data_IF_815740640959
#
_entry.id   IF_815740640959
#
_cell.length_a   1.000
_cell.length_b   1.000
_cell.length_c   1.000
_cell.angle_alpha   90.00
_cell.angle_beta   90.00
_cell.angle_gamma   90.00
#
_symmetry.space_group_name_H-M   'P 1'
#
loop_
_entity.id
_entity.type
_entity.pdbx_description
1 polymer ?
#
# COMPACT_ATOMS: atom_id res chain seq x y z
N UNK A 1 -18.93 8.31 -18.40
CA UNK A 1 -17.76 9.71 -18.37
C UNK A 1 -17.56 10.18 -19.84
N UNK A 2 -17.71 11.30 -19.21
CA UNK A 2 -17.23 12.32 -20.92
C UNK A 2 -15.87 12.62 -21.17
N UNK A 3 -15.15 12.81 -22.24
CA UNK A 3 -13.80 13.33 -21.73
C UNK A 3 -13.90 14.33 -21.12
N UNK A 4 -14.37 15.14 -21.29
CA UNK A 4 -14.57 16.20 -20.26
C UNK A 4 -14.69 15.93 -18.71
N UNK A 5 -15.54 14.73 -18.32
CA UNK A 5 -15.43 14.03 -16.61
C UNK A 5 -13.76 13.56 -16.43
N UNK A 6 -13.88 13.03 -17.73
CA UNK A 6 -11.99 12.25 -17.55
C UNK A 6 -11.16 13.41 -17.33
N UNK A 7 -11.35 14.57 -17.77
CA UNK A 7 -10.08 15.43 -18.00
C UNK A 7 -10.18 15.98 -16.68
N UNK A 8 -12.02 16.15 -15.58
CA UNK A 8 -11.76 17.29 -15.02
C UNK A 8 -11.66 16.18 -13.30
N UNK A 9 -11.49 15.05 -13.87
CA UNK A 9 -10.74 14.05 -13.19
C UNK A 9 -9.10 14.06 -12.91
N UNK A 10 -8.65 14.43 -14.22
CA UNK A 10 -7.44 14.47 -14.12
C UNK A 10 -6.51 15.54 -13.55
N UNK A 11 -7.40 16.81 -13.44
CA UNK A 11 -7.30 17.86 -12.93
C UNK A 11 -6.79 17.80 -11.29
N UNK A 12 -7.22 16.87 -10.81
CA UNK A 12 -6.78 16.46 -9.27
C UNK A 12 -5.74 15.11 -9.13
N UNK A 13 -5.47 14.92 -10.08
CA UNK A 13 -4.36 13.72 -10.54
C UNK A 13 -2.89 14.40 -10.16
N UNK A 14 -2.90 15.71 -10.81
CA UNK A 14 -1.42 16.26 -10.31
C UNK A 14 -0.73 15.44 -11.87
N UNK A 15 0.82 16.29 -12.50
CA UNK A 15 1.03 15.51 -13.29
C UNK A 15 1.63 14.15 -12.90
N UNK A 16 0.87 12.84 -13.83
CA UNK A 16 1.49 11.70 -13.54
C UNK A 16 3.25 11.36 -13.74
N UNK A 17 3.41 11.15 -12.70
CA UNK A 17 5.29 10.16 -12.48
C UNK A 17 4.89 9.52 -13.85
N UNK A 18 6.23 9.75 -14.45
CA UNK A 18 6.97 9.21 -15.37
C UNK A 18 6.68 7.78 -14.91
N UNK A 19 6.81 6.93 -13.40
CA UNK A 19 7.30 5.62 -13.36
C UNK A 19 5.36 5.28 -12.98
N UNK A 20 4.47 6.14 -13.45
CA UNK A 20 3.10 5.54 -12.88
C UNK A 20 1.97 5.76 -14.57
N UNK A 21 3.13 5.71 -15.66
CA UNK A 21 2.92 5.08 -16.64
C UNK A 21 2.71 3.63 -16.57
N UNK A 22 1.99 3.01 -16.98
CA UNK A 22 1.61 1.93 -17.32
C UNK A 22 2.76 0.84 -17.67
N UNK A 23 3.39 1.69 -18.38
CA UNK A 23 4.50 0.63 -19.39
C UNK A 23 5.94 2.16 -19.39
N UNK A 24 7.00 1.53 -19.33
CA UNK A 24 8.30 2.22 -19.53
C UNK A 24 8.46 2.61 -21.04
N UNK A 25 8.58 3.52 -21.04
CA UNK A 25 8.64 4.19 -23.07
C UNK A 25 10.06 3.82 -23.22
N UNK A 26 9.75 2.97 -24.42
CA UNK A 26 11.71 2.92 -25.02
C UNK A 26 11.94 1.54 -24.22
N UNK A 27 11.76 0.82 -23.26
CA UNK A 27 11.93 -0.44 -22.68
C UNK A 27 11.56 -2.17 -23.59
N UNK A 28 12.63 -2.48 -24.18
CA UNK A 28 12.06 -3.75 -24.55
C UNK A 28 11.88 -4.80 -23.59
N UNK A 29 10.77 -5.04 -23.52
CA UNK A 29 9.82 -6.27 -22.70
C UNK A 29 9.80 -7.53 -23.14
N UNK A 30 10.51 -7.62 -24.01
CA UNK A 30 11.04 -9.12 -24.61
C UNK A 30 12.39 -9.33 -24.06
N UNK A 31 13.26 -8.48 -23.51
CA UNK A 31 14.97 -8.74 -23.38
C UNK A 31 14.84 -8.90 -21.60
N UNK A 32 15.54 -10.17 -21.12
CA UNK A 32 16.11 -10.53 -19.91
C UNK A 32 16.06 -9.75 -19.02
N UNK A 33 14.98 -10.14 -17.73
CA UNK A 33 14.35 -8.54 -17.08
C UNK A 33 13.52 -9.67 -15.85
N UNK A 34 13.86 -8.83 -14.49
CA UNK A 34 12.60 -9.09 -13.36
C UNK A 34 11.77 -8.43 -13.82
N UNK A 35 10.07 -8.44 -13.68
CA UNK A 35 8.95 -7.51 -13.44
C UNK A 35 8.16 -8.01 -12.26
N UNK A 36 8.32 -7.29 -11.74
CA UNK A 36 6.57 -7.25 -10.56
C UNK A 36 5.58 -6.69 -11.08
N UNK A 37 4.60 -8.16 -11.50
CA UNK A 37 3.37 -7.49 -12.25
C UNK A 37 1.95 -7.57 -11.16
N UNK A 38 1.20 -6.23 -11.43
CA UNK A 38 0.28 -6.23 -10.39
C UNK A 38 -1.12 -5.80 -11.18
N UNK A 39 -2.08 -6.99 -10.84
CA UNK A 39 -3.20 -7.12 -11.59
C UNK A 39 -4.57 -7.14 -10.63
N UNK A 40 -5.57 -6.46 -11.09
CA UNK A 40 -6.57 -5.72 -9.82
C UNK A 40 -7.87 -6.76 -10.72
N UNK A 41 -8.70 -7.23 -9.60
CA UNK A 41 -10.21 -7.67 -9.85
C UNK A 41 -10.90 -6.76 -10.27
N UNK A 42 -11.83 -6.94 -11.37
CA UNK A 42 -12.72 -5.73 -12.01
C UNK A 42 -13.69 -5.76 -10.44
N UNK A 43 -13.81 -4.17 -10.40
CA UNK A 43 -14.75 -4.05 -9.31
C UNK A 43 -13.84 -4.06 -7.71
N UNK A 44 -13.08 -4.66 -8.12
CA UNK A 44 -12.27 -4.71 -6.36
C UNK A 44 -13.08 -5.83 -5.90
N UNK A 45 -13.75 -6.51 -6.39
CA UNK A 45 -14.22 -7.90 -5.69
C UNK A 45 -13.25 -9.21 -5.18
N UNK A 46 -13.24 -9.83 -4.07
CA UNK A 46 -12.70 -10.29 -3.01
C UNK A 46 -12.92 -11.82 -3.88
N UNK A 47 -12.36 -12.21 -5.05
CA UNK A 47 -13.08 -13.20 -5.58
C UNK A 47 -11.86 -14.15 -5.14
N UNK A 48 -11.23 -14.12 -5.05
CA UNK A 48 -9.58 -15.40 -4.74
C UNK A 48 -9.04 -15.80 -3.18
N UNK A 49 -10.71 -14.79 -2.15
CA UNK A 49 -10.13 -16.03 -0.95
C UNK A 49 -10.65 -14.77 0.08
N UNK A 50 -10.26 -15.17 1.73
CA UNK A 50 -10.65 -14.73 2.54
C UNK A 50 -9.22 -14.23 3.32
N UNK A 51 -9.10 -12.82 4.01
CA UNK A 51 -7.82 -12.57 4.65
C UNK A 51 -8.39 -13.58 6.08
N UNK A 52 -7.72 -14.22 6.36
CA UNK A 52 -7.69 -14.81 7.80
C UNK A 52 -6.23 -14.55 8.69
N UNK A 53 -6.48 -14.04 9.79
CA UNK A 53 -5.14 -13.51 10.70
C UNK A 53 -5.42 -13.86 12.17
N UNK A 54 -4.34 -13.95 13.13
CA UNK A 54 -4.54 -14.58 14.58
C UNK A 54 -3.41 -13.12 14.62
N UNK A 55 -4.10 -12.14 16.02
CA UNK A 55 -3.49 -11.17 16.52
C UNK A 55 -1.90 -11.53 17.30
N UNK A 56 -0.64 -11.00 17.23
CA UNK A 56 0.43 -11.24 17.64
C UNK A 56 0.27 -10.37 18.95
N UNK A 57 1.28 -11.03 20.17
CA UNK A 57 1.91 -10.32 20.62
C UNK A 57 2.33 -8.47 20.79
N UNK A 58 2.94 -8.58 19.57
CA UNK A 58 3.35 -7.17 18.66
C UNK A 58 2.66 -7.40 17.09
N UNK A 59 2.69 -6.06 16.57
CA UNK A 59 2.49 -5.93 14.98
C UNK A 59 3.33 -6.64 14.29
N UNK A 60 4.38 -7.12 14.39
CA UNK A 60 5.32 -7.84 13.53
C UNK A 60 4.85 -9.48 13.95
N UNK A 61 4.63 -9.63 15.36
CA UNK A 61 4.10 -11.21 15.31
C UNK A 61 2.88 -11.78 15.15
N UNK A 62 2.09 -10.44 14.09
CA UNK A 62 0.68 -10.66 13.79
C UNK A 62 0.80 -11.78 12.72
N UNK A 63 0.44 -12.72 12.48
CA UNK A 63 0.39 -13.80 11.41
C UNK A 63 -1.29 -13.18 10.74
N UNK A 64 -1.11 -13.34 9.35
CA UNK A 64 -1.92 -13.42 8.58
C UNK A 64 -1.57 -13.72 7.22
N UNK A 65 -2.68 -14.50 6.63
CA UNK A 65 -2.90 -15.21 4.97
C UNK A 65 -4.04 -15.16 4.38
N UNK A 66 -3.92 -15.67 3.01
CA UNK A 66 -5.10 -15.20 2.61
C UNK A 66 -5.39 -16.79 2.13
N UNK A 67 -7.12 -17.45 2.68
CA UNK A 67 -7.54 -18.55 2.59
C UNK A 67 -8.12 -18.24 0.99
N UNK A 68 -7.42 -19.17 0.28
CA UNK A 68 -7.73 -19.15 -1.15
C UNK A 68 -9.06 -19.83 -1.69
N UNK A 69 -10.13 -19.36 -2.13
CA UNK A 69 -10.98 -19.71 -3.08
C UNK A 69 -10.34 -20.53 -3.79
N UNK A 70 -12.00 -21.71 -4.75
CA UNK A 70 -11.60 -22.62 -6.12
C UNK A 70 -11.23 -21.49 -7.05
N UNK A 71 -11.46 -20.42 -6.90
CA UNK A 71 -11.00 -19.80 -8.39
C UNK A 71 -9.29 -18.94 -7.79
N UNK A 72 -9.10 -18.67 -6.21
CA UNK A 72 -7.93 -18.14 -6.29
C UNK A 72 -7.05 -19.61 -6.49
N UNK A 73 -7.37 -20.47 -5.83
CA UNK A 73 -6.31 -21.98 -6.45
C UNK A 73 -6.22 -22.13 -7.82
N UNK A 74 -7.33 -21.71 -8.79
CA UNK A 74 -7.09 -21.99 -10.11
C UNK A 74 -6.19 -20.63 -10.64
N UNK A 75 -6.27 -19.63 -10.34
CA UNK A 75 -5.39 -18.61 -10.51
C UNK A 75 -4.00 -18.65 -10.06
N UNK A 76 -3.80 -19.45 -8.69
CA UNK A 76 -2.45 -19.84 -8.50
C UNK A 76 -1.82 -20.36 -9.44
N UNK A 77 -2.44 -21.78 -9.68
CA UNK A 77 -1.69 -23.09 -10.51
C UNK A 77 -1.57 -22.12 -12.10
N UNK A 78 -2.45 -21.16 -12.77
CA UNK A 78 -2.41 -20.73 -14.03
C UNK A 78 -1.09 -19.77 -13.99
N UNK A 79 -1.04 -19.29 -12.95
CA UNK A 79 0.14 -18.64 -12.70
C UNK A 79 1.79 -19.27 -12.58
N UNK A 80 1.57 -19.99 -11.97
CA UNK A 80 2.95 -21.07 -12.17
C UNK A 80 2.97 -22.05 -13.25
N UNK A 81 1.68 -21.95 -14.42
CA UNK A 81 1.78 -22.92 -15.46
C UNK A 81 2.61 -21.67 -16.37
N UNK A 82 2.55 -20.69 -16.00
CA UNK A 82 3.46 -19.64 -17.06
C UNK A 82 4.34 -20.41 -17.54
N UNK A 83 5.42 -20.77 -16.92
CA UNK A 83 6.21 -21.40 -17.42
C UNK A 83 6.15 -22.07 -18.47
N UNK A 84 5.26 -23.19 -18.06
CA UNK A 84 5.37 -24.42 -19.45
C UNK A 84 4.61 -23.85 -20.69
N UNK A 85 3.71 -22.89 -20.78
CA UNK A 85 3.79 -22.00 -21.86
C UNK A 85 4.69 -21.35 -22.64
N UNK A 86 5.35 -20.50 -21.72
CA UNK A 86 6.65 -20.08 -21.66
C UNK A 86 7.77 -19.95 -21.37
N UNK A 87 9.31 -21.18 -21.60
CA UNK A 87 9.68 -21.83 -21.06
C UNK A 87 10.71 -20.58 -21.00
N UNK A 88 10.82 -19.43 -21.88
CA UNK A 88 11.49 -18.71 -21.51
C UNK A 88 11.67 -17.57 -20.36
N UNK A 89 10.21 -17.69 -19.56
CA UNK A 89 9.81 -16.82 -18.44
C UNK A 89 9.44 -17.41 -17.38
N UNK A 90 10.29 -17.90 -16.20
CA UNK A 90 9.93 -18.58 -15.00
C UNK A 90 9.15 -17.46 -13.76
N UNK A 91 8.08 -18.15 -13.26
CA UNK A 91 7.48 -17.53 -12.05
C UNK A 91 8.19 -17.56 -10.82
N UNK A 92 8.67 -16.46 -10.71
CA UNK A 92 9.75 -16.35 -9.08
C UNK A 92 9.02 -16.09 -7.98
N UNK A 93 7.54 -15.88 -7.97
CA UNK A 93 7.03 -15.41 -6.88
C UNK A 93 5.17 -15.14 -7.24
N UNK A 94 4.93 -15.52 -6.24
CA UNK A 94 2.96 -14.89 -6.86
C UNK A 94 2.54 -14.78 -4.90
N UNK A 95 2.19 -13.49 -4.55
CA UNK A 95 1.35 -13.12 -3.62
C UNK A 95 -0.33 -12.58 -3.98
N UNK A 96 -1.38 -14.36 -3.86
CA UNK A 96 -2.66 -13.42 -4.12
C UNK A 96 -3.67 -12.81 -2.88
N UNK A 97 -3.85 -11.59 -2.94
CA UNK A 97 -4.79 -10.99 -2.27
C UNK A 97 -6.23 -11.44 -2.45
N UNK A 98 -7.07 -10.60 -1.27
CA UNK A 98 -8.59 -11.39 -1.32
C UNK A 98 -9.16 -10.66 -3.64
N UNK A 99 -8.72 -9.68 -3.34
CA UNK A 99 -9.32 -8.80 -5.24
C UNK A 99 -8.17 -8.48 -5.92
N UNK A 100 -6.89 -8.67 -5.72
CA UNK A 100 -5.77 -8.64 -6.74
C UNK A 100 -4.69 -9.48 -6.30
N UNK A 101 -3.74 -9.86 -7.39
CA UNK A 101 -2.51 -10.48 -7.05
C UNK A 101 -1.21 -8.86 -7.45
N UNK A 102 -0.14 -10.16 -6.85
CA UNK A 102 1.20 -9.86 -7.13
C UNK A 102 2.40 -10.86 -7.60
N UNK A 103 3.06 -10.69 -8.43
CA UNK A 103 3.65 -11.53 -8.96
C UNK A 103 4.60 -10.81 -9.16
N UNK A 104 6.25 -11.91 -9.51
CA UNK A 104 7.28 -11.78 -10.24
C UNK A 104 7.55 -13.14 -10.74
N UNK A 105 7.71 -11.80 -12.52
CA UNK A 105 8.10 -12.75 -13.49
C UNK A 105 9.35 -12.64 -13.84
N UNK A 106 10.55 -13.76 -14.07
CA UNK A 106 11.61 -13.43 -14.86
C UNK A 106 11.50 -14.40 -16.30
N UNK A 107 11.98 -13.46 -17.17
CA UNK A 107 12.38 -13.59 -18.01
C UNK A 107 13.66 -13.90 -18.60
N UNK A 108 13.78 -15.08 -18.97
CA UNK A 108 15.25 -15.82 -18.65
C UNK A 108 16.12 -15.24 -19.81
N UNK A 109 15.53 -15.40 -20.88
CA UNK A 109 16.06 -15.41 -22.14
C UNK A 109 15.39 -14.50 -22.86
N UNK A 110 15.77 -13.77 -24.33
CA UNK A 110 15.07 -13.40 -25.25
C UNK A 110 14.04 -13.83 -25.27
N UNK A 111 12.82 -13.34 -25.52
CA UNK A 111 11.53 -13.92 -26.06
C UNK A 111 11.53 -13.35 -27.47
N UNK A 112 10.58 -13.97 -28.08
CA UNK A 112 10.29 -14.00 -29.61
C UNK A 112 9.07 -13.10 -29.55
N UNK A 113 8.25 -12.75 -28.80
CA UNK A 113 6.64 -12.42 -28.32
C UNK A 113 7.53 -11.70 -27.07
N UNK A 114 5.99 -10.70 -26.55
CA UNK A 114 6.55 -9.66 -25.53
C UNK A 114 5.90 -10.05 -24.59
N UNK A 115 5.88 -9.78 -23.06
CA UNK A 115 5.72 -9.75 -21.95
C UNK A 115 4.23 -9.78 -21.57
N UNK A 116 3.58 -9.04 -22.29
CA UNK A 116 1.96 -8.72 -22.65
C UNK A 116 1.27 -9.79 -23.26
N UNK A 117 1.93 -10.46 -24.02
CA UNK A 117 1.18 -11.81 -24.17
C UNK A 117 1.40 -12.93 -23.51
N UNK A 118 2.22 -13.39 -22.67
CA UNK A 118 2.33 -13.96 -21.36
C UNK A 118 1.10 -13.82 -20.67
N UNK A 119 0.91 -12.06 -20.44
CA UNK A 119 0.30 -11.95 -19.34
C UNK A 119 -1.50 -11.91 -20.58
N UNK A 120 -1.16 -11.75 -21.46
CA UNK A 120 -2.81 -12.26 -22.26
C UNK A 120 -3.16 -13.31 -21.77
N UNK A 121 -2.33 -13.96 -22.43
CA UNK A 121 -2.80 -15.78 -22.24
C UNK A 121 -3.03 -15.90 -20.69
N UNK A 122 -2.65 -15.99 -19.41
CA UNK A 122 -2.60 -15.81 -18.23
C UNK A 122 -4.12 -15.41 -18.29
N UNK A 123 -4.22 -14.13 -18.60
CA UNK A 123 -5.61 -13.27 -18.50
C UNK A 123 -6.68 -13.99 -19.05
N UNK A 124 -6.72 -14.52 -20.18
CA UNK A 124 -7.81 -15.36 -20.98
C UNK A 124 -8.04 -16.86 -20.14
N UNK A 125 -6.89 -17.83 -19.77
CA UNK A 125 -7.11 -18.85 -18.77
C UNK A 125 -7.91 -18.35 -17.64
N UNK A 126 -7.50 -17.39 -16.84
CA UNK A 126 -7.90 -17.07 -15.72
C UNK A 126 -9.71 -16.78 -15.61
N UNK A 127 -9.87 -15.90 -16.96
CA UNK A 127 -11.16 -15.60 -17.22
C UNK A 127 -11.97 -16.82 -17.67
N UNK A 128 -11.89 -17.43 -18.49
CA UNK A 128 -12.04 -19.19 -18.68
C UNK A 128 -12.94 -19.56 -17.29
N UNK A 129 -11.63 -19.81 -16.26
CA UNK A 129 -11.59 -20.34 -15.15
C UNK A 129 -12.62 -19.57 -14.31
N UNK A 130 -12.48 -18.06 -14.16
CA UNK A 130 -13.59 -17.22 -13.64
C UNK A 130 -15.67 -17.79 -14.45
N UNK A 131 -15.42 -17.65 -15.62
CA UNK A 131 -16.66 -18.01 -15.94
C UNK A 131 -17.42 -19.34 -15.74
N UNK A 132 -16.25 -20.35 -15.47
CA UNK A 132 -16.78 -21.68 -15.12
C UNK A 132 -17.30 -22.10 -13.75
N UNK A 133 -16.34 -21.19 -12.52
CA UNK A 133 -16.93 -21.45 -11.09
C UNK A 133 -17.90 -20.65 -10.78
N UNK A 134 -17.26 -19.48 -11.15
CA UNK A 134 -18.02 -17.99 -10.40
C UNK A 134 -19.62 -18.10 -11.09
N UNK A 135 -19.63 -18.17 -12.59
CA UNK A 135 -20.67 -17.90 -13.03
C UNK A 135 -21.55 -18.99 -13.32
N UNK A 136 -21.01 -20.27 -13.14
CA UNK A 136 -21.76 -21.39 -13.44
C UNK A 136 -21.91 -21.51 -15.10
N UNK A 137 -20.92 -21.15 -16.20
CA UNK A 137 -21.08 -20.88 -17.49
C UNK A 137 -20.29 -21.97 -18.26
N UNK A 138 -20.74 -23.07 -18.37
CA UNK A 138 -20.55 -24.08 -19.29
C UNK A 138 -19.57 -23.62 -20.83
N UNK A 139 -18.63 -24.33 -21.33
CA UNK A 139 -17.91 -24.13 -22.61
C UNK A 139 -19.27 -23.88 -23.63
N UNK A 140 -19.78 -22.70 -24.24
CA UNK A 140 -20.45 -23.52 -25.21
C UNK A 140 -19.31 -23.53 -26.31
N UNK A 141 -19.44 -25.04 -26.59
CA UNK A 141 -18.81 -25.53 -27.99
C UNK A 141 -17.26 -26.85 -27.39
N UNK A 142 -17.26 -27.10 -26.15
CA UNK A 142 -16.37 -28.29 -26.35
C UNK A 142 -16.96 -29.89 -26.74
N UNK A 143 -17.21 -30.19 -27.37
CA UNK A 143 -17.39 -31.65 -27.97
C UNK A 143 -16.72 -32.24 -27.42
N UNK A 144 -17.60 -33.68 -26.63
CA UNK A 144 -17.59 -34.34 -25.57
C UNK A 144 -15.97 -35.01 -26.46
N UNK A 145 -14.72 -35.30 -25.57
CA UNK A 145 -13.81 -35.82 -25.67
C UNK A 145 -14.19 -37.63 -26.39
N UNK A 146 -13.73 -38.16 -27.37
CA UNK A 146 -14.06 -39.39 -27.75
C UNK A 146 -13.93 -40.24 -26.82
N UNK A 147 -14.61 -41.07 -26.03
CA UNK A 147 -14.68 -42.37 -25.10
C UNK A 147 -13.35 -43.54 -25.50
N UNK A 148 -12.49 -43.08 -25.27
CA UNK A 148 -11.39 -44.33 -25.25
C UNK A 148 -11.48 -45.27 -24.32
N UNK A 149 -11.96 -46.75 -24.64
CA UNK A 149 -12.19 -47.72 -23.62
C UNK A 149 -10.61 -48.08 -23.02
N UNK A 150 -10.91 -48.32 -21.38
CA UNK A 150 -9.64 -48.77 -20.88
C UNK A 150 -9.59 -50.33 -21.35
N UNK A 151 -7.76 -50.26 -21.61
CA UNK A 151 -7.05 -51.70 -21.31
C UNK A 151 -6.14 -51.20 -20.19
N UNK A 152 -6.73 -52.19 -18.83
CA UNK A 152 -5.48 -52.08 -18.07
C UNK A 152 -4.10 -52.64 -18.30
N UNK A 153 -3.13 -51.94 -17.98
CA UNK A 153 -1.77 -52.85 -17.60
C UNK A 153 -1.31 -52.14 -16.48
N UNK A 154 -0.71 -53.47 -15.68
CA UNK A 154 -0.38 -53.30 -14.61
C UNK A 154 1.23 -53.19 -14.50
N UNK A 155 1.66 -52.25 -13.42
CA UNK A 155 3.35 -52.62 -13.02
C UNK A 155 3.70 -51.10 -13.12
N UNK A 156 3.73 -50.14 -11.66
CA UNK A 156 5.36 -50.55 -10.96
C UNK A 156 5.62 -49.42 -9.86
N UNK A 157 5.83 -49.95 -8.74
CA UNK A 157 6.07 -48.99 -8.01
C UNK A 157 7.86 -48.41 -7.82
N UNK A 158 8.21 -47.72 -7.87
CA UNK A 158 9.64 -47.27 -7.44
C UNK A 158 9.86 -45.91 -6.62
N UNK A 159 9.85 -45.28 -5.24
CA UNK A 159 10.88 -44.96 -4.40
C UNK A 159 10.93 -43.34 -5.38
N UNK A 160 10.24 -41.78 -4.69
CA UNK A 160 10.73 -40.70 -4.34
C UNK A 160 11.02 -40.58 -3.26
N UNK A 161 12.25 -40.23 -3.02
CA UNK A 161 12.77 -39.88 -1.94
C UNK A 161 13.01 -37.96 -1.66
N UNK A 162 12.28 -37.63 -0.37
CA UNK A 162 12.09 -36.51 -0.06
C UNK A 162 13.16 -36.09 0.11
N UNK A 163 14.14 -34.59 -0.29
CA UNK A 163 14.91 -33.99 -0.03
C UNK A 163 14.47 -32.75 0.93
N UNK A 164 14.28 -32.76 2.12
CA UNK A 164 14.61 -32.00 3.48
C UNK A 164 15.10 -30.53 2.75
N UNK A 165 14.91 -29.33 2.81
CA UNK A 165 15.64 -28.14 2.63
C UNK A 165 15.50 -27.34 4.35
N UNK A 166 16.54 -27.83 5.15
CA UNK A 166 16.66 -27.70 6.25
C UNK A 166 16.92 -25.81 6.26
N UNK A 167 16.04 -24.81 7.21
CA UNK A 167 16.59 -23.79 7.44
C UNK A 167 17.45 -23.05 7.97
N UNK A 168 18.40 -22.70 7.46
CA UNK A 168 19.60 -21.93 8.29
C UNK A 168 19.69 -20.87 8.50
N UNK A 169 19.93 -20.23 9.51
CA UNK A 169 20.02 -18.77 10.24
C UNK A 169 20.18 -17.58 9.38
N UNK A 170 20.15 -16.61 8.95
CA UNK A 170 20.59 -15.17 8.19
C UNK A 170 20.95 -14.36 9.95
N UNK A 171 22.01 -14.49 9.72
CA UNK A 171 22.92 -13.30 10.64
C UNK A 171 22.35 -11.75 9.95
N UNK A 172 22.27 -11.25 11.14
CA UNK A 172 22.13 -9.45 10.97
C UNK A 172 23.23 -8.87 10.24
N UNK A 173 23.11 -8.27 9.25
CA UNK A 173 24.48 -7.31 7.98
C UNK A 173 23.66 -6.08 8.39
N UNK A 174 25.01 -5.33 8.98
CA UNK A 174 24.89 -3.92 8.93
C UNK A 174 24.36 -2.96 7.69
N UNK A 175 23.49 -2.05 8.22
CA UNK A 175 23.16 -1.23 7.22
C UNK A 175 24.28 -0.16 7.65
N UNK A 176 25.21 0.14 6.12
CA UNK A 176 25.83 0.97 5.51
C UNK A 176 24.97 2.36 5.59
N UNK A 177 25.17 3.54 5.94
CA UNK A 177 24.62 5.03 6.02
C UNK A 177 24.93 5.20 4.46
N UNK A 178 24.00 5.37 3.48
CA UNK A 178 24.47 5.98 2.55
C UNK A 178 22.86 6.47 1.74
N UNK A 179 22.73 7.91 1.63
CA UNK A 179 21.33 7.96 0.75
C UNK A 179 19.96 7.99 1.58
N UNK A 180 19.63 8.83 2.48
CA UNK A 180 18.41 9.34 2.90
C UNK A 180 17.36 9.57 1.94
N UNK A 181 17.28 8.41 1.25
CA UNK A 181 16.07 8.32 -0.07
C UNK A 181 14.87 8.20 0.90
N UNK A 182 14.10 9.62 0.37
CA UNK A 182 13.05 9.66 0.76
C UNK A 182 12.10 8.89 0.42
N UNK A 183 11.26 8.09 1.81
CA UNK A 183 10.15 7.11 1.61
C UNK A 183 9.15 7.30 1.01
N UNK A 184 9.38 6.59 -0.23
CA UNK A 184 8.39 6.81 -1.67
C UNK A 184 6.59 6.32 -1.16
N UNK A 185 6.04 7.24 -0.63
CA UNK A 185 4.36 7.26 -0.34
C UNK A 185 4.24 6.36 -1.96
N UNK A 186 3.85 4.94 -2.03
CA UNK A 186 3.18 4.66 -3.24
C UNK A 186 1.42 4.85 -3.01
N UNK A 187 1.25 5.79 -3.60
CA UNK A 187 -0.21 6.36 -3.73
C UNK A 187 -0.93 4.88 -5.24
N UNK A 188 -1.65 3.97 -4.46
CA UNK A 188 -2.53 3.41 -4.97
C UNK A 188 -3.81 3.76 -5.39
N UNK A 189 -3.90 4.37 -6.46
CA UNK A 189 -5.25 5.39 -6.40
C UNK A 189 -6.19 4.18 -7.01
N UNK A 190 -7.22 3.77 -5.96
CA UNK A 190 -8.81 3.21 -5.87
C UNK A 190 -9.54 3.98 -6.09
N UNK A 191 -10.14 4.13 -7.49
CA UNK A 191 -11.58 5.02 -7.53
C UNK A 191 -12.59 4.38 -6.86
N UNK A 192 -13.18 4.79 -6.07
CA UNK A 192 -14.32 4.40 -5.59
C UNK A 192 -15.56 4.97 -6.36
N UNK A 193 -16.65 4.41 -6.94
CA UNK A 193 -17.26 5.18 -7.80
C UNK A 193 -18.74 4.80 -6.90
N UNK A 194 -19.26 6.22 -6.50
CA UNK A 194 -20.25 6.61 -6.45
C UNK A 194 -21.21 6.12 -7.32
N UNK A 195 -22.80 5.29 -6.58
CA UNK A 195 -23.72 5.16 -7.47
C UNK A 195 -24.94 6.61 -7.36
N UNK A 196 -25.28 6.87 -8.88
CA UNK A 196 -25.74 8.07 -9.12
C UNK A 196 -26.86 7.55 -10.27
N UNK A 197 -28.47 6.72 -10.07
CA UNK A 197 -29.07 7.27 -10.97
C UNK A 197 -29.39 8.46 -12.18
N UNK A 198 -28.83 8.06 -13.10
CA UNK A 198 -29.47 8.77 -14.58
C UNK A 198 -30.01 8.21 -15.34
N UNK A 199 -30.57 8.82 -16.29
CA UNK A 199 -31.62 8.26 -17.53
C UNK A 199 -30.89 8.07 -18.92
N UNK A 200 -31.40 6.29 -19.08
CA UNK A 200 -31.17 6.52 -20.44
C UNK A 200 -30.86 7.57 -21.78
N UNK A 201 -29.19 7.35 -22.07
CA UNK A 201 -28.96 7.93 -23.40
C UNK A 201 -28.42 6.39 -24.29
N UNK A 202 -28.56 7.07 -26.14
CA UNK A 202 -28.77 5.83 -27.18
C UNK A 202 -26.95 5.34 -26.89
N UNK A 203 -26.94 4.16 -26.70
CA UNK A 203 -25.57 3.24 -26.86
C UNK A 203 -24.88 3.56 -27.94
N UNK A 204 -23.76 4.05 -27.76
CA UNK A 204 -22.55 3.49 -28.81
C UNK A 204 -21.66 2.64 -28.33
N UNK A 205 -20.74 2.06 -29.32
CA UNK A 205 -19.98 0.95 -29.29
C UNK A 205 -18.96 0.93 -28.11
N UNK A 206 -19.16 1.90 -27.00
CA UNK A 206 -17.76 2.31 -26.38
C UNK A 206 -18.92 1.40 -25.42
N UNK A 207 -20.45 1.76 -25.00
CA UNK A 207 -20.74 1.17 -24.30
C UNK A 207 -21.18 -0.41 -23.92
N UNK A 208 -21.15 -0.94 -25.28
CA UNK A 208 -21.20 -2.35 -25.41
C UNK A 208 -20.06 -3.10 -24.68
N UNK A 209 -19.09 -2.39 -24.78
CA UNK A 209 -17.98 -2.72 -24.23
C UNK A 209 -17.38 -2.86 -22.56
N UNK A 210 -18.72 -1.86 -22.21
CA UNK A 210 -18.77 -1.37 -20.38
C UNK A 210 -19.81 -2.72 -19.83
N UNK A 211 -20.76 -3.02 -20.86
CA UNK A 211 -21.33 -3.81 -20.03
C UNK A 211 -21.07 -5.34 -20.24
N UNK A 212 -20.35 -5.35 -21.35
CA UNK A 212 -19.50 -6.93 -21.58
C UNK A 212 -18.49 -6.94 -19.90
N UNK A 213 -18.01 -6.01 -19.66
CA UNK A 213 -16.86 -6.05 -18.62
C UNK A 213 -17.82 -5.98 -17.34
N UNK A 214 -19.34 -5.77 -17.27
CA UNK A 214 -19.76 -5.68 -16.26
C UNK A 214 -20.21 -7.32 -15.89
N UNK A 215 -20.41 -7.84 -16.84
CA UNK A 215 -21.08 -9.55 -17.24
C UNK A 215 -19.94 -10.37 -17.71
N UNK A 216 -18.55 -10.09 -17.46
CA UNK A 216 -17.90 -11.38 -17.58
C UNK A 216 -16.01 -11.71 -17.87
N UNK A 217 -15.57 -9.98 -16.93
CA UNK A 217 -14.18 -9.97 -17.13
C UNK A 217 -13.62 -10.36 -15.61
N UNK A 218 -13.07 -11.18 -14.87
CA UNK A 218 -12.41 -11.19 -13.83
C UNK A 218 -11.30 -9.62 -13.43
N UNK A 219 -10.61 -9.59 -14.64
CA UNK A 219 -9.78 -8.73 -14.28
C UNK A 219 -10.21 -6.88 -15.22
N UNK A 220 -9.37 -6.12 -14.18
CA UNK A 220 -9.14 -4.68 -14.68
C UNK A 220 -8.38 -4.95 -16.35
N UNK A 221 -8.78 -3.97 -16.86
CA UNK A 221 -7.92 -3.68 -18.30
C UNK A 221 -6.50 -3.05 -17.67
N UNK A 222 -5.93 -3.73 -18.94
CA UNK A 222 -4.47 -3.51 -18.25
C UNK A 222 -3.25 -4.42 -17.31
N UNK A 223 -2.53 -3.90 -16.88
CA UNK A 223 -2.27 -5.04 -15.36
C UNK A 223 -0.84 -3.08 -15.35
N UNK A 224 -0.33 -3.48 -14.30
CA UNK A 224 0.85 -2.66 -13.53
C UNK A 224 2.30 -3.17 -13.61
N UNK A 225 3.21 -2.85 -14.12
CA UNK A 225 4.78 -3.52 -14.08
C UNK A 225 5.70 -2.55 -13.32
N UNK A 226 7.06 -3.10 -12.67
CA UNK A 226 7.32 -2.67 -12.68
C UNK A 226 8.91 -3.51 -12.40
N UNK A 227 10.17 -3.01 -13.27
CA UNK A 227 11.09 -3.39 -13.54
C UNK A 227 12.39 -3.82 -12.70
N UNK A 228 12.58 -5.00 -11.85
CA UNK A 228 13.42 -5.02 -11.00
C UNK A 228 15.07 -4.61 -11.62
N UNK A 229 15.26 -3.82 -11.31
CA UNK A 229 16.77 -2.99 -11.94
C UNK A 229 18.25 -3.07 -10.94
N UNK A 230 17.61 -3.18 -9.69
CA UNK A 230 18.90 -2.78 -8.58
C UNK A 230 19.06 -3.99 -8.02
N UNK A 231 20.41 -4.55 -7.34
CA UNK A 231 20.89 -5.41 -6.56
C UNK A 231 20.26 -5.39 -5.25
N UNK A 232 19.88 -6.46 -4.68
CA UNK A 232 18.24 -6.66 -3.40
C UNK A 232 17.31 -6.53 -3.54
N UNK A 233 16.81 -5.68 -5.26
CA UNK A 233 15.76 -5.21 -4.77
C UNK A 233 14.54 -6.45 -5.10
N UNK A 234 14.75 -7.91 -5.94
CA UNK A 234 14.06 -9.00 -5.53
C UNK A 234 13.92 -9.33 -4.12
N UNK A 235 14.86 -9.30 -3.35
CA UNK A 235 14.18 -9.82 -2.00
C UNK A 235 13.75 -9.03 -1.15
N UNK A 236 14.06 -7.97 -1.09
CA UNK A 236 12.85 -6.88 -0.58
C UNK A 236 11.40 -6.70 -1.55
N UNK A 237 11.30 -6.93 -2.29
CA UNK A 237 9.87 -7.31 -2.84
C UNK A 237 9.35 -8.75 -2.43
N UNK A 238 9.82 -9.87 -2.30
CA UNK A 238 9.49 -11.14 -2.04
C UNK A 238 9.29 -10.77 -0.69
N UNK A 239 10.25 -10.39 0.18
CA UNK A 239 9.69 -9.60 1.59
C UNK A 239 8.49 -8.42 1.42
N UNK A 240 8.03 -8.06 1.20
CA UNK A 240 6.94 -7.24 0.94
C UNK A 240 5.63 -8.11 0.25
N UNK A 241 6.14 -8.86 -0.46
CA UNK A 241 4.62 -9.75 -1.27
C UNK A 241 4.48 -10.38 0.15
N UNK A 242 5.43 -11.45 0.53
CA UNK A 242 5.26 -11.91 1.88
C UNK A 242 4.31 -11.69 3.05
N UNK A 243 4.51 -9.81 3.70
CA UNK A 243 3.92 -9.58 4.60
C UNK A 243 2.71 -8.62 4.18
N UNK A 244 2.14 -8.81 2.57
CA UNK A 244 1.02 -8.27 2.09
C UNK A 244 -0.49 -8.47 3.09
N UNK A 245 -0.56 -10.30 3.25
CA UNK A 245 -1.75 -10.59 4.13
C UNK A 245 -1.69 -9.65 5.53
N UNK A 246 -0.23 -9.80 6.13
CA UNK A 246 -0.48 -9.29 7.87
C UNK A 246 -0.84 -7.32 7.20
N UNK A 247 -0.17 -7.13 6.85
CA UNK A 247 -0.36 -5.36 6.40
C UNK A 247 -1.48 -5.17 6.11
N UNK A 248 -2.57 -6.22 5.19
CA UNK A 248 -3.80 -5.82 4.96
C UNK A 248 -4.80 -6.17 6.17
N UNK A 249 -4.47 -7.11 6.86
CA UNK A 249 -4.87 -7.43 8.04
C UNK A 249 -4.75 -6.44 9.58
N UNK A 250 -3.74 -5.63 9.45
CA UNK A 250 -3.62 -4.52 10.62
C UNK A 250 -4.47 -2.99 10.52
N UNK A 251 -4.44 -3.24 8.83
CA UNK A 251 -5.05 -2.03 8.44
C UNK A 251 -6.55 -2.32 8.74
N UNK A 252 -7.33 -3.07 8.43
CA UNK A 252 -8.43 -3.46 8.83
C UNK A 252 -8.92 -3.75 10.17
N UNK A 253 -8.19 -3.93 11.19
CA UNK A 253 -8.22 -4.19 12.70
C UNK A 253 -8.06 -2.91 13.05
N UNK A 254 -7.05 -1.91 12.67
CA UNK A 254 -7.17 -0.49 12.74
C UNK A 254 -7.02 0.52 12.04
N UNK A 255 -7.99 1.14 11.66
CA UNK A 255 -8.25 1.48 10.35
C UNK A 255 -7.95 3.19 10.82
N UNK A 256 -7.83 3.41 11.68
CA UNK A 256 -7.64 4.95 12.74
C UNK A 256 -6.33 5.58 12.34
N UNK A 257 -5.33 4.20 12.52
CA UNK A 257 -3.70 4.61 12.54
C UNK A 257 -3.16 4.59 10.88
N UNK A 258 -4.49 3.93 9.58
CA UNK A 258 -4.34 4.00 8.55
C UNK A 258 -4.82 4.92 7.72
N UNK A 259 -5.57 5.75 7.84
CA UNK A 259 -6.31 6.36 7.27
C UNK A 259 -5.73 8.11 7.56
N UNK A 260 -5.36 8.72 6.12
CA UNK A 260 -4.86 10.38 6.45
C UNK A 260 -6.54 10.94 6.60
N UNK A 261 -6.26 11.83 8.19
CA UNK A 261 -7.36 12.54 8.53
C UNK A 261 -6.69 13.91 8.04
N UNK A 262 -7.59 14.61 7.43
CA UNK A 262 -7.48 16.22 6.94
C UNK A 262 -8.14 17.28 7.92
N UNK A 263 -7.64 18.58 7.75
CA UNK A 263 -8.26 19.38 9.08
C UNK A 263 -7.51 19.71 10.01
N UNK A 264 -6.66 18.93 10.93
CA UNK A 264 -6.37 18.56 11.86
C UNK A 264 -5.69 20.42 12.29
N UNK A 265 -6.48 21.13 13.31
CA UNK A 265 -5.72 22.13 13.47
C UNK A 265 -4.54 22.11 14.62
N UNK A 266 -3.54 22.67 14.38
CA UNK A 266 -2.36 22.94 15.51
C UNK A 266 -1.74 24.35 15.22
N UNK A 267 -2.69 25.65 16.21
CA UNK A 267 -2.30 26.98 16.04
C UNK A 267 -2.80 27.45 14.78
N UNK A 268 -2.19 27.92 13.80
CA UNK A 268 -2.28 28.58 12.58
C UNK A 268 -2.19 27.36 11.50
N UNK A 269 -1.99 26.51 11.40
CA UNK A 269 -1.82 25.26 10.68
C UNK A 269 -2.68 24.19 10.73
N UNK A 270 -3.13 23.97 9.47
CA UNK A 270 -4.46 23.18 9.12
C UNK A 270 -3.31 21.92 8.32
N UNK A 271 -3.49 20.55 9.40
CA UNK A 271 -2.41 19.50 8.74
C UNK A 271 -3.49 18.20 8.44
N UNK A 272 -2.77 18.12 7.49
CA UNK A 272 -2.74 16.53 7.25
C UNK A 272 -2.09 15.29 8.12
N UNK A 273 -2.48 14.22 9.28
CA UNK A 273 -2.33 12.95 9.54
C UNK A 273 -2.25 12.03 9.25
N UNK A 274 -1.21 11.02 9.53
CA UNK A 274 -1.72 9.39 9.58
C UNK A 274 -0.84 9.15 10.56
N UNK A 275 -1.34 8.26 11.34
CA UNK A 275 -0.96 7.21 12.24
C UNK A 275 -1.43 7.62 13.84
N UNK A 276 -1.04 7.62 14.87
CA UNK A 276 -1.84 7.69 16.42
C UNK A 276 -1.71 9.26 16.49
N UNK A 277 -3.06 9.91 16.22
CA UNK A 277 -3.23 11.34 16.71
C UNK A 277 -3.60 11.63 18.17
N UNK A 278 -3.54 10.34 19.08
CA UNK A 278 -3.34 10.32 20.41
C UNK A 278 -1.80 10.75 20.97
N UNK A 279 -0.95 10.81 20.10
CA UNK A 279 0.62 11.34 20.57
C UNK A 279 0.28 12.66 20.80
N UNK A 280 -0.04 13.74 19.92
CA UNK A 280 -0.57 14.88 20.05
C UNK A 280 -0.90 15.40 21.49
N UNK A 281 -1.72 14.70 21.98
CA UNK A 281 -2.48 14.94 23.73
C UNK A 281 -1.23 14.40 24.86
N UNK A 282 -0.77 14.28 24.39
CA UNK A 282 0.50 13.21 25.54
C UNK A 282 1.23 14.51 26.66
N UNK A 283 1.47 14.32 27.91
CA UNK A 283 1.44 15.14 28.45
C UNK A 283 3.06 15.77 28.59
N UNK A 284 3.77 15.02 28.24
CA UNK A 284 5.32 15.44 27.38
C UNK A 284 5.86 15.07 25.90
N UNK A 285 5.42 16.08 25.30
CA UNK A 285 6.16 16.36 24.07
C UNK A 285 7.45 17.17 23.97
N UNK A 286 8.45 16.72 23.35
CA UNK A 286 9.72 17.43 22.86
C UNK A 286 10.03 18.42 21.84
N UNK A 287 10.46 18.82 21.45
CA UNK A 287 10.83 18.86 20.71
C UNK A 287 12.44 19.02 20.22
N UNK A 288 12.59 18.19 19.17
CA UNK A 288 14.15 17.86 18.81
C UNK A 288 14.71 19.24 17.43
N UNK A 289 15.22 19.67 18.01
CA UNK A 289 16.50 20.73 17.58
C UNK A 289 17.33 20.89 17.48
N UNK A 290 18.57 20.49 16.15
CA UNK A 290 19.66 20.97 16.75
C UNK A 290 19.90 21.63 15.31
N UNK A 291 20.90 22.51 15.99
CA UNK A 291 21.79 23.69 14.86
C UNK A 291 22.69 22.65 14.10
N UNK A 292 22.41 23.07 12.57
CA UNK A 292 23.49 22.58 11.78
C UNK A 292 24.68 22.77 11.32
N UNK A 293 25.09 23.79 12.73
CA UNK A 293 26.47 24.14 12.40
C UNK A 293 26.71 23.88 13.76
N UNK A 294 26.78 22.28 14.35
CA UNK A 294 27.07 21.97 16.03
C UNK A 294 28.27 20.96 15.62
N UNK A 295 29.30 20.75 16.28
CA UNK A 295 30.23 19.84 16.27
C UNK A 295 29.93 18.67 16.59
N UNK A 296 30.83 17.41 16.03
CA UNK A 296 30.23 15.86 16.57
C UNK A 296 29.97 15.52 17.79
N UNK A 297 31.36 16.15 18.95
CA UNK A 297 30.46 16.40 19.91
C UNK A 297 29.40 16.81 20.96
N UNK A 298 29.18 17.52 19.95
CA UNK A 298 27.80 18.78 20.46
C UNK A 298 26.59 17.72 19.89
N UNK A 299 26.57 17.17 18.60
CA UNK A 299 25.33 16.25 17.83
C UNK A 299 25.39 15.32 19.00
N UNK A 300 26.47 14.42 19.61
CA UNK A 300 26.22 13.24 20.21
C UNK A 300 25.81 13.70 21.57
N UNK A 301 25.80 15.03 21.83
CA UNK A 301 25.12 14.95 23.82
C UNK A 301 24.63 15.28 23.31
N UNK A 302 23.67 16.34 22.41
CA UNK A 302 22.29 16.74 21.98
C UNK A 302 21.36 15.45 22.09
N UNK A 303 21.79 14.45 21.18
CA UNK A 303 21.05 12.80 21.01
C UNK A 303 20.93 12.31 22.49
N UNK A 304 22.00 12.24 22.68
CA UNK A 304 22.07 11.37 24.48
C UNK A 304 20.79 12.04 25.41
N UNK A 305 21.03 13.64 24.99
CA UNK A 305 19.44 14.08 25.84
C UNK A 305 18.05 14.23 25.36
N UNK A 306 18.19 13.66 24.43
CA UNK A 306 16.80 13.75 23.66
C UNK A 306 16.23 12.16 24.20
N UNK A 307 17.30 11.47 23.61
CA UNK A 307 17.13 9.70 23.57
C UNK A 307 16.91 10.01 25.48
N UNK A 308 17.61 9.98 26.20
CA UNK A 308 17.15 10.37 27.73
C UNK A 308 15.87 10.93 27.86
N UNK A 309 15.74 11.82 27.02
CA UNK A 309 13.82 12.28 27.83
C UNK A 309 13.13 11.24 26.85
N UNK A 310 13.13 10.70 25.54
CA UNK A 310 12.19 9.77 25.21
C UNK A 310 11.91 8.65 25.90
N UNK A 311 13.22 8.36 27.00
CA UNK A 311 12.75 7.36 27.29
C UNK A 311 12.55 7.36 28.94
N UNK A 312 12.49 8.37 29.21
CA UNK A 312 11.79 9.11 30.59
C UNK A 312 10.38 9.28 30.15
N UNK A 313 9.97 8.74 28.92
CA UNK A 313 8.58 9.05 29.02
C UNK A 313 7.74 10.41 27.49
N UNK A 314 8.66 10.88 27.46
CA UNK A 314 8.74 12.18 26.43
C UNK A 314 8.24 11.32 25.11
N UNK A 315 7.70 12.03 23.87
CA UNK A 315 7.19 11.94 22.75
C UNK A 315 7.83 13.03 22.37
N UNK A 316 8.90 12.28 21.44
CA UNK A 316 9.84 13.26 20.19
C UNK A 316 8.94 13.64 19.22
N UNK A 317 8.85 15.19 18.71
CA UNK A 317 8.37 15.82 17.70
C UNK A 317 9.76 16.03 16.60
N UNK A 318 10.00 16.63 15.41
CA UNK A 318 10.73 16.97 14.51
C UNK A 318 10.32 16.51 12.92
N UNK A 319 10.41 17.79 12.67
CA UNK A 319 10.99 17.48 10.69
C UNK A 319 12.20 17.06 10.29
N UNK A 320 13.26 16.36 11.39
CA UNK A 320 14.31 15.99 10.78
C UNK A 320 14.84 16.90 9.58
N UNK A 321 14.96 17.80 9.59
CA UNK A 321 15.86 19.01 8.96
C UNK A 321 17.46 18.89 8.74
N UNK A 322 17.78 19.13 10.11
CA UNK A 322 19.62 18.83 10.47
C UNK A 322 20.01 17.52 10.77
N UNK A 323 20.99 17.44 10.38
CA UNK A 323 21.86 16.06 10.72
C UNK A 323 21.61 15.26 12.47
N UNK A 324 21.32 16.04 13.44
CA UNK A 324 21.48 15.62 14.84
C UNK A 324 20.26 15.26 14.73
N UNK A 325 19.65 16.32 14.33
CA UNK A 325 17.58 15.68 14.30
C UNK A 325 17.62 14.70 13.67
N UNK A 326 17.96 14.35 12.38
CA UNK A 326 17.50 12.73 11.72
C UNK A 326 18.56 12.25 12.55
N UNK A 327 19.68 11.86 13.14
CA UNK A 327 20.20 11.02 14.15
C UNK A 327 19.51 10.46 15.56
N UNK A 328 18.85 11.64 16.10
CA UNK A 328 17.97 11.94 17.07
C UNK A 328 16.70 10.56 16.62
N UNK A 329 16.05 11.44 15.84
CA UNK A 329 14.68 10.73 15.40
C UNK A 329 14.39 9.23 14.84
N UNK A 330 16.04 8.97 14.86
CA UNK A 330 16.49 7.62 14.03
C UNK A 330 16.82 6.64 15.36
N UNK A 331 17.32 7.19 16.38
CA UNK A 331 17.72 6.57 17.36
C UNK A 331 16.42 6.23 18.26
N UNK A 332 15.55 6.67 18.25
CA UNK A 332 14.22 6.89 19.07
C UNK A 332 13.35 6.05 18.34
N UNK A 333 13.55 5.74 16.99
CA UNK A 333 12.46 5.23 16.15
C UNK A 333 13.00 3.50 16.33
N UNK A 334 14.59 3.36 16.35
CA UNK A 334 15.03 2.40 16.04
C UNK A 334 15.20 1.48 17.62
N UNK A 335 14.85 2.37 18.63
CA UNK A 335 14.06 2.31 19.69
C UNK A 335 13.29 1.96 20.50
N UNK A 336 12.26 1.83 19.03
CA UNK A 336 10.38 1.43 19.73
C UNK A 336 10.25 2.69 20.28
N UNK A 337 10.52 4.09 20.54
CA UNK A 337 10.24 5.02 21.76
C UNK A 337 8.88 5.81 20.39
N UNK A 338 7.96 6.71 20.82
CA UNK A 338 6.78 7.02 20.64
C UNK A 338 7.61 8.43 19.67
N UNK A 339 6.93 8.81 18.76
CA UNK A 339 7.19 9.87 18.01
C UNK A 339 6.70 10.56 17.10
N UNK A 340 6.36 11.99 16.71
CA UNK A 340 5.88 12.94 16.19
C UNK A 340 6.81 13.02 14.85
N UNK A 341 6.57 12.80 13.73
CA UNK A 341 7.48 13.27 12.29
C UNK A 341 6.52 14.37 11.68
N UNK A 342 7.74 15.30 10.95
CA UNK A 342 6.45 16.32 10.45
C UNK A 342 7.08 16.42 9.20
N UNK A 343 6.65 16.33 8.07
CA UNK A 343 6.62 16.44 6.42
C UNK A 343 6.83 17.34 5.81
N UNK A 344 7.35 17.34 4.71
CA UNK A 344 6.70 18.77 3.51
C UNK A 344 6.37 18.18 2.50
N UNK A 345 6.03 16.55 2.12
CA UNK A 345 5.46 16.40 0.85
C UNK A 345 4.18 16.30 0.71
N UNK A 346 3.39 17.10 1.93
CA UNK A 346 1.93 16.75 2.49
C UNK A 346 1.32 15.47 2.41
N UNK A 347 0.45 14.83 2.89
CA UNK A 347 -0.56 13.31 2.88
C UNK A 347 -1.64 13.69 1.79
N UNK A 348 -2.17 12.96 0.75
CA UNK A 348 -3.15 12.31 0.33
C UNK A 348 -3.94 11.10 0.54
N UNK A 349 -4.99 11.10 0.49
CA UNK A 349 -6.15 10.64 0.82
C UNK A 349 -5.38 8.87 0.72
N UNK A 350 -4.88 8.47 -0.43
CA UNK A 350 -4.22 7.86 -0.20
C UNK A 350 -2.78 7.07 -0.17
N UNK A 351 -2.33 8.14 0.81
CA UNK A 351 -0.99 8.23 1.43
C UNK A 351 -1.51 7.16 2.41
N UNK A 352 -0.26 5.93 2.46
CA UNK A 352 -0.22 5.42 3.63
C UNK A 352 1.30 4.86 4.25
N UNK A 353 1.97 5.25 5.56
CA UNK A 353 2.93 4.58 5.82
C UNK A 353 3.75 3.47 5.12
N UNK A 354 4.73 3.56 4.92
CA UNK A 354 5.68 2.22 4.25
C UNK A 354 6.95 1.82 4.73
N UNK A 355 7.10 0.80 5.02
CA UNK A 355 8.35 0.16 5.48
C UNK A 355 8.05 -0.09 7.07
N UNK A 356 9.25 0.09 7.90
CA UNK A 356 8.83 0.13 9.27
C UNK A 356 7.81 0.99 10.00
N UNK A 357 7.64 2.66 8.97
CA UNK A 357 6.56 3.44 9.66
C UNK A 357 5.56 2.84 9.53
N UNK A 358 5.20 1.80 8.59
CA UNK A 358 4.10 0.83 9.03
C UNK A 358 3.84 0.23 10.37
N UNK A 359 4.56 -0.11 10.36
CA UNK A 359 4.86 -0.92 11.83
C UNK A 359 4.76 -0.19 13.10
N UNK A 360 5.30 0.81 12.59
CA UNK A 360 5.71 1.90 13.83
C UNK A 360 3.98 2.45 14.15
N UNK A 361 3.06 2.78 12.82
CA UNK A 361 2.10 3.20 13.42
C UNK A 361 0.94 2.12 13.84
N UNK A 362 1.12 0.97 13.16
CA UNK A 362 0.63 -0.55 13.72
C UNK A 362 0.80 -0.27 15.10
N UNK A 363 1.61 -0.31 15.76
CA UNK A 363 2.28 -0.11 16.87
C UNK A 363 1.38 1.11 17.80
N UNK A 364 1.46 2.26 17.15
CA UNK A 364 0.74 3.49 17.87
C UNK A 364 1.62 4.28 18.23
N UNK A 365 2.91 4.37 18.05
CA UNK A 365 3.67 4.68 18.41
C UNK A 365 4.66 6.15 17.03
N UNK A 366 4.04 6.14 16.47
CA UNK A 366 3.93 7.09 15.18
C UNK A 366 2.91 7.77 15.02
N UNK A 367 3.06 9.30 14.52
CA UNK A 367 2.47 10.19 13.89
C UNK A 367 3.02 10.31 13.00
N UNK A 368 2.72 11.15 11.97
CA UNK A 368 3.25 11.57 10.67
C UNK A 368 2.26 12.62 10.25
N UNK A 369 3.10 13.96 10.27
CA UNK A 369 2.09 15.11 9.90
C UNK A 369 2.38 16.20 8.88
N UNK A 370 1.32 16.70 7.87
CA UNK A 370 1.90 17.63 7.30
C UNK A 370 1.14 19.37 6.83
N UNK A 371 1.96 20.18 6.98
CA UNK A 371 0.86 21.17 7.20
C UNK A 371 0.86 21.62 5.59
N UNK A 372 1.09 20.92 4.63
CA UNK A 372 1.14 21.30 2.83
C UNK A 372 0.35 20.41 2.51
N UNK A 373 -0.32 20.75 1.24
CA UNK A 373 -0.93 19.89 0.36
C UNK A 373 -0.15 18.58 -0.24
N UNK A 374 -0.78 17.48 -0.97
CA UNK A 374 0.13 16.55 -1.33
C UNK A 374 0.29 17.06 -2.42
N UNK A 375 1.87 16.63 -2.89
CA UNK A 375 2.76 16.84 -3.76
C UNK A 375 3.48 15.64 -4.41
N UNK A 376 2.95 15.22 -5.34
CA UNK A 376 3.48 13.68 -6.33
C UNK A 376 4.74 14.08 -6.18
N UNK A 377 5.69 15.22 -6.54
CA UNK A 377 7.26 15.34 -6.50
C UNK A 377 7.86 15.98 -5.04
N UNK A 378 9.43 15.15 -5.29
CA UNK A 378 10.14 15.30 -3.92
C UNK A 378 10.15 16.72 -3.80
N UNK A 379 9.50 17.35 -2.74
CA UNK A 379 9.70 18.93 -2.51
C UNK A 379 11.26 19.29 -2.25
N UNK A 380 11.87 20.24 -2.57
CA UNK A 380 12.86 20.71 -2.40
C UNK A 380 12.63 21.50 -1.17
N UNK A 381 13.34 21.10 0.26
CA UNK A 381 12.89 22.38 1.01
C UNK A 381 13.51 23.39 0.83
N UNK A 382 12.68 24.83 1.04
CA UNK A 382 13.32 25.83 1.25
C UNK A 382 13.15 26.19 2.96
N UNK A 383 14.06 27.69 2.96
CA UNK A 383 14.27 28.06 4.28
C UNK A 383 13.46 28.45 5.15
N UNK A 384 11.89 29.25 4.11
CA UNK A 384 10.82 29.37 4.99
C UNK A 384 10.03 28.23 5.25
N UNK A 385 10.11 26.80 4.26
CA UNK A 385 9.31 25.64 4.98
C UNK A 385 10.20 25.16 5.96
N UNK A 386 11.47 24.88 6.05
CA UNK A 386 12.19 24.21 7.34
C UNK A 386 11.60 25.65 8.62
N UNK A 387 11.78 27.18 8.77
CA UNK A 387 11.26 27.57 9.73
C UNK A 387 9.56 26.76 10.18
N UNK A 388 9.00 27.19 9.04
CA UNK A 388 7.29 26.76 9.67
C UNK A 388 7.56 25.42 9.98
N UNK A 389 7.81 24.68 9.71
CA UNK A 389 8.19 22.90 9.75
C UNK A 389 8.16 23.20 11.86
N UNK A 390 9.80 23.88 11.88
CA UNK A 390 10.23 23.85 13.16
C UNK A 390 9.26 24.94 13.84
N UNK A 391 8.05 25.97 13.79
CA UNK A 391 7.34 26.38 14.32
C UNK A 391 6.26 25.64 14.37
N UNK A 392 5.46 24.29 13.90
CA UNK A 392 4.63 23.06 14.09
C UNK A 392 4.88 22.60 15.12
N UNK A 393 6.44 22.23 15.36
CA UNK A 393 6.92 21.30 16.28
C UNK A 393 6.92 21.87 17.38
N UNK A 394 7.58 22.71 17.43
CA UNK A 394 7.01 24.09 19.15
C UNK A 394 5.70 24.29 19.02
N UNK A 395 4.70 24.50 18.54
CA UNK A 395 3.52 24.72 18.81
C UNK A 395 3.11 22.87 19.43
N UNK A 396 3.37 21.96 18.68
CA UNK A 396 2.99 20.50 18.99
C UNK A 396 3.45 20.26 20.88
N UNK A 397 4.84 20.90 20.80
CA UNK A 397 5.75 20.92 22.09
C UNK A 397 4.28 21.41 23.44
N UNK A 398 4.37 22.49 23.28
CA UNK A 398 3.99 23.99 23.63
C UNK A 398 2.25 23.37 24.53
N UNK A 399 1.50 21.99 23.59
CA UNK A 399 0.15 21.57 23.85
C UNK A 399 -0.82 21.90 22.85
N UNK A 400 -0.44 22.69 21.83
CA UNK A 400 -0.88 22.99 20.89
C UNK A 400 -1.94 22.52 20.24
N UNK A 401 -1.64 20.97 20.36
CA UNK A 401 -2.16 19.91 19.16
C UNK A 401 -3.45 19.14 20.35
N UNK A 402 -3.72 20.12 21.64
CA UNK A 402 -4.65 18.80 22.72
C UNK A 402 -5.68 18.36 21.88
N UNK A 403 -6.51 19.70 21.76
CA UNK A 403 -7.84 20.37 20.92
C UNK A 403 -8.37 19.43 19.86
N UNK A 404 -6.99 19.01 19.00
CA UNK A 404 -7.19 18.11 17.51
C UNK A 404 -7.57 16.82 17.90
N UNK A 405 -6.52 16.35 19.19
CA UNK A 405 -6.79 14.74 19.10
C UNK A 405 -8.36 14.34 19.72
N UNK A 406 -9.17 15.22 19.83
CA UNK A 406 -11.29 15.08 20.28
C UNK A 406 -11.48 14.30 18.91
N UNK A 407 -12.07 13.49 19.16
CA UNK A 407 -13.07 13.19 18.00
C UNK A 407 -14.07 13.96 17.54
N UNK A 408 -14.16 14.23 16.60
CA UNK A 408 -15.90 15.42 16.32
C UNK A 408 -16.78 14.42 16.15
N UNK A 409 -17.45 14.42 17.47
CA UNK A 409 -18.11 14.52 17.67
C UNK A 409 -19.84 14.85 16.66
N UNK A 410 -20.10 13.86 15.58
CA UNK A 410 -21.09 15.01 14.57
C UNK A 410 -22.38 15.33 15.42
N UNK A 411 -22.34 16.31 15.01
CA UNK A 411 -23.47 17.52 15.77
C UNK A 411 -24.86 16.62 15.71
N UNK A 412 -25.52 16.78 16.47
CA UNK A 412 -26.99 16.11 16.94
C UNK A 412 -27.79 17.83 16.48
N UNK A 413 -28.36 17.55 15.23
CA UNK A 413 -29.05 18.30 15.15
C UNK A 413 -30.42 18.59 16.38
N UNK A 414 -30.43 19.51 17.06
CA UNK A 414 -31.47 20.06 17.98
C UNK A 414 -32.44 20.62 17.45
N UNK A 415 -33.75 20.07 17.27
CA UNK A 415 -35.04 20.46 16.71
C UNK A 415 -35.47 21.06 18.24
N UNK A 416 -35.52 22.50 17.71
CA UNK A 416 -35.93 23.50 18.55
C UNK A 416 -37.46 23.70 18.58
N UNK A 417 -37.94 23.15 19.89
CA UNK A 417 -39.48 23.48 19.45
C UNK A 417 -39.74 24.69 20.49
N UNK A 418 -39.97 25.98 19.73
CA UNK A 418 -40.99 27.20 20.17
C UNK A 418 -42.35 26.68 21.39
N UNK A 419 -42.18 25.99 22.26
CA UNK A 419 -43.86 26.32 22.89
C UNK A 419 -44.05 27.81 23.64
N UNK A 420 -44.89 28.62 22.53
CA UNK A 420 -45.57 29.44 23.27
C UNK A 420 -46.19 29.35 24.42
N UNK A 421 -46.51 29.88 25.44
CA UNK A 421 -47.49 29.92 26.81
C UNK A 421 -47.67 31.29 27.51
N UNK A 422 -48.74 31.81 27.38
CA UNK A 422 -49.12 32.69 27.64
C UNK A 422 -49.63 32.82 28.98
N UNK A 423 -49.74 34.46 29.77
CA UNK A 423 -50.63 34.98 30.81
C UNK A 423 -50.79 34.09 32.05
N UNK A 424 -51.07 34.54 32.96
CA UNK A 424 -52.12 34.68 33.91
C UNK A 424 -51.80 34.60 35.41
N UNK A 425 -52.23 36.32 36.02
CA UNK A 425 -52.27 36.86 37.56
C UNK A 425 -51.06 36.69 38.59
#
# INVERSE_FOLDING_TARGET
>A
MTEEEYAAHKKYAGPAKPSMNRRRVGHDYSSRRMYLITMTVEGRRPLFGRLVGHDGATPETTEASVELSPLGQRVKDEWLAVTVHHPEVTAVSLQLMPDHLHGILFVEQQMEGHLSDVIRGFKTSTNKAYRQIVLGRAEAGAAAPPQHSEQAGKGHADGASAVGFSAAGASAAGFSADGASAVGFSAFSGSSAAVGCAAAVPQSKRDRSHESREHGLLWTPNYNDHILSNRGELDRWRQYLADNPRRLYLRRRNPELFRVSFGLRIGRFNCSAVGNRFLLAYPKITQVQCSTHFYESDVQKAVAGYMAAARGGAVLVSPSISDGEKRTMRAAFDAGLPQILITANGLGSYSKPGGAFFDACAEGRLLILSPWEHQNRKVVLTRAMCMEMNELARLIAEGCGTAAAQPTTAGGTGSGSTANGAAGQ
#
